data_IF_002038412869
#
_entry.id   IF_002038412869
#
_cell.length_a   1.000
_cell.length_b   1.000
_cell.length_c   1.000
_cell.angle_alpha   90.00
_cell.angle_beta   90.00
_cell.angle_gamma   90.00
#
_symmetry.space_group_name_H-M   'P 1'
#
loop_
_entity.id
_entity.type
_entity.pdbx_description
1 polymer ?
#
# COMPACT_ATOMS: atom_id res chain seq x y z
N UNK A 1 7.80 24.67 4.91
CA UNK A 1 7.43 24.08 3.96
C UNK A 1 8.95 23.13 3.92
N UNK A 2 8.42 21.66 3.62
CA UNK A 2 9.30 20.58 2.94
C UNK A 2 10.20 21.28 2.28
N UNK A 3 11.32 20.75 2.28
CA UNK A 3 12.36 21.17 0.88
C UNK A 3 12.59 20.65 -0.33
N UNK A 4 11.77 19.22 -0.19
CA UNK A 4 11.43 18.51 -1.33
C UNK A 4 10.15 19.24 -1.91
N UNK A 5 9.40 19.79 -1.93
CA UNK A 5 8.40 20.51 -1.96
C UNK A 5 8.70 22.11 -2.64
N UNK A 6 9.69 22.39 -1.71
CA UNK A 6 9.91 23.98 -2.54
C UNK A 6 11.17 23.57 -3.64
N UNK A 7 11.61 22.62 -3.56
CA UNK A 7 12.59 22.05 -4.80
C UNK A 7 11.80 21.84 -6.28
N UNK A 8 10.69 20.97 -6.09
CA UNK A 8 9.64 20.96 -7.26
C UNK A 8 8.95 22.41 -7.49
N UNK A 9 8.59 22.98 -6.73
CA UNK A 9 7.69 24.67 -7.08
C UNK A 9 8.72 24.93 -7.47
N UNK A 10 10.18 24.88 -7.77
CA UNK A 10 11.13 25.95 -8.53
C UNK A 10 11.37 27.07 -7.69
N UNK A 11 11.06 27.01 -6.66
CA UNK A 11 11.66 28.14 -5.41
C UNK A 11 13.22 27.69 -4.88
N UNK A 12 13.78 27.12 -5.42
CA UNK A 12 15.40 26.85 -5.58
C UNK A 12 16.07 27.73 -4.04
N UNK A 13 15.70 29.27 -4.58
CA UNK A 13 16.25 29.67 -3.01
C UNK A 13 15.59 29.64 -2.14
N UNK A 14 14.37 29.71 -1.86
CA UNK A 14 13.62 29.20 -0.47
C UNK A 14 14.04 27.86 0.08
N UNK A 15 14.16 26.61 -0.74
CA UNK A 15 14.85 25.49 -0.36
C UNK A 15 16.28 25.77 0.30
N UNK A 16 17.05 26.54 -1.05
CA UNK A 16 18.36 27.07 -0.02
C UNK A 16 18.63 27.18 1.32
N UNK A 17 17.65 28.18 1.57
CA UNK A 17 17.68 28.94 3.09
C UNK A 17 17.09 27.25 4.07
N UNK A 18 16.24 26.83 3.47
CA UNK A 18 15.79 26.24 4.72
C UNK A 18 16.61 24.36 5.01
N UNK A 19 17.47 24.03 3.72
CA UNK A 19 18.21 23.24 3.64
C UNK A 19 19.31 23.85 4.77
N UNK A 20 20.50 25.00 4.26
CA UNK A 20 21.32 25.55 4.64
C UNK A 20 20.68 25.89 6.55
N UNK A 21 19.51 26.22 6.93
CA UNK A 21 19.34 25.68 8.19
C UNK A 21 19.49 24.41 8.75
N UNK A 22 18.79 23.65 8.11
CA UNK A 22 19.31 22.23 8.61
C UNK A 22 20.65 21.89 8.69
N UNK A 23 21.60 22.43 7.71
CA UNK A 23 23.10 22.49 8.07
C UNK A 23 23.54 22.71 8.92
N UNK A 24 23.85 24.33 9.41
CA UNK A 24 23.71 24.69 10.39
C UNK A 24 22.86 23.92 12.11
N UNK A 25 22.46 23.20 12.28
CA UNK A 25 21.87 22.22 13.15
C UNK A 25 22.73 21.03 13.12
N UNK A 26 23.96 20.59 12.40
CA UNK A 26 24.59 19.79 12.26
C UNK A 26 24.14 18.53 11.69
N UNK A 27 23.41 18.85 11.19
CA UNK A 27 22.46 16.89 10.35
C UNK A 27 23.01 16.96 8.52
N UNK A 28 23.43 18.01 8.23
CA UNK A 28 24.07 18.27 7.03
C UNK A 28 25.18 18.69 6.15
N UNK A 29 26.25 18.12 5.51
CA UNK A 29 27.35 18.85 5.34
C UNK A 29 26.83 20.22 4.56
N UNK A 30 27.36 21.68 4.89
CA UNK A 30 27.39 22.29 3.80
C UNK A 30 27.49 22.52 2.47
N UNK A 31 28.95 21.84 2.32
CA UNK A 31 29.09 21.30 0.94
C UNK A 31 28.00 20.78 -0.30
N UNK A 32 27.21 19.60 0.56
CA UNK A 32 26.35 19.06 -0.26
C UNK A 32 25.04 19.79 -0.43
N UNK A 33 24.47 20.66 0.17
CA UNK A 33 23.43 22.10 -0.24
C UNK A 33 23.57 22.16 -1.48
N UNK A 34 24.48 22.28 -2.02
CA UNK A 34 24.29 23.28 -3.70
C UNK A 34 24.27 22.01 -4.93
N UNK A 35 25.13 20.70 -4.17
CA UNK A 35 24.87 19.62 -4.99
C UNK A 35 22.87 19.18 -4.70
N UNK A 36 22.54 19.13 -4.14
CA UNK A 36 20.99 18.48 -3.80
C UNK A 36 20.12 19.55 -4.82
N UNK A 37 20.42 20.70 -4.34
CA UNK A 37 19.86 21.99 -5.28
C UNK A 37 20.15 21.84 -6.90
N UNK A 38 21.29 20.97 -7.43
CA UNK A 38 21.92 21.34 -8.56
C UNK A 38 21.40 19.77 -9.32
N UNK A 39 20.98 19.23 -8.64
CA UNK A 39 20.37 17.96 -8.65
C UNK A 39 18.59 17.88 -8.89
N UNK A 40 18.71 18.76 -8.24
CA UNK A 40 17.09 18.95 -8.04
C UNK A 40 16.19 19.68 -9.49
N UNK A 41 17.50 20.65 -9.85
CA UNK A 41 17.46 21.46 -10.65
C UNK A 41 16.98 20.74 -12.02
N UNK A 42 18.17 19.63 -12.17
CA UNK A 42 18.21 18.81 -13.20
C UNK A 42 17.12 17.71 -13.18
N UNK A 43 16.44 17.03 -12.33
CA UNK A 43 15.65 16.49 -12.29
C UNK A 43 14.06 17.11 -12.52
N UNK A 44 14.09 18.39 -12.22
CA UNK A 44 12.99 19.00 -12.62
C UNK A 44 13.04 19.66 -13.95
N UNK A 45 13.88 19.84 -14.71
CA UNK A 45 14.34 20.12 -16.02
C UNK A 45 13.76 18.72 -16.56
N UNK A 46 14.94 17.45 -17.00
CA UNK A 46 14.09 16.50 -17.00
C UNK A 46 12.96 16.40 -17.30
N UNK A 47 11.94 16.42 -16.20
CA UNK A 47 10.53 16.25 -15.78
C UNK A 47 9.82 17.31 -16.60
N UNK A 48 10.09 18.17 -16.89
CA UNK A 48 9.54 19.30 -17.70
C UNK A 48 9.80 18.81 -19.36
N UNK A 49 10.85 18.19 -19.76
CA UNK A 49 11.45 17.97 -21.04
C UNK A 49 10.01 16.29 -21.22
N UNK A 50 9.90 15.56 -20.45
CA UNK A 50 9.29 14.42 -20.53
C UNK A 50 7.39 14.93 -20.33
N UNK A 51 7.29 16.11 -19.88
CA UNK A 51 5.92 16.52 -20.33
C UNK A 51 4.54 16.49 -18.87
N UNK A 52 3.89 16.56 -19.12
CA UNK A 52 2.69 16.14 -17.78
C UNK A 52 2.19 15.11 -18.07
N UNK A 53 3.12 13.97 -17.22
CA UNK A 53 2.01 12.45 -17.76
C UNK A 53 0.73 12.43 -16.98
N UNK A 54 -0.11 11.62 -18.35
CA UNK A 54 -1.22 11.68 -18.36
C UNK A 54 -1.88 10.15 -17.71
N UNK A 55 -2.93 9.97 -17.41
CA UNK A 55 -3.83 8.43 -17.29
C UNK A 55 -3.20 7.91 -18.33
N UNK A 56 -3.81 8.37 -19.92
CA UNK A 56 -3.42 7.78 -21.04
C UNK A 56 -2.15 7.16 -21.24
N UNK A 57 -1.41 7.82 -20.94
CA UNK A 57 0.18 7.56 -20.67
C UNK A 57 0.85 6.39 -20.62
N UNK A 58 0.06 5.60 -19.16
CA UNK A 58 -0.16 4.75 -18.38
C UNK A 58 -0.79 3.71 -19.42
N UNK A 59 -1.51 3.48 -20.75
CA UNK A 59 -2.03 2.59 -21.78
C UNK A 59 -1.78 2.56 -22.79
N UNK A 60 -0.40 3.48 -22.70
CA UNK A 60 0.33 3.87 -24.28
C UNK A 60 0.79 2.36 -24.79
N UNK A 61 1.83 1.91 -23.94
CA UNK A 61 2.07 0.55 -24.47
C UNK A 61 1.88 -0.78 -23.62
N UNK A 62 1.76 -1.67 -24.50
CA UNK A 62 1.00 -2.89 -23.98
C UNK A 62 1.39 -3.56 -22.39
N UNK A 63 2.92 -3.37 -22.49
CA UNK A 63 3.44 -4.05 -21.47
C UNK A 63 3.41 -2.78 -20.65
N UNK A 64 3.06 -1.52 -20.43
CA UNK A 64 2.11 -0.98 -19.35
C UNK A 64 1.44 -0.69 -19.15
N UNK A 65 0.37 -1.35 -20.09
CA UNK A 65 -0.93 -1.17 -19.86
C UNK A 65 -0.80 -2.60 -19.18
N UNK A 66 -0.48 -3.94 -19.42
CA UNK A 66 -0.78 -5.23 -18.44
C UNK A 66 -0.36 -4.98 -17.08
N UNK A 67 0.99 -4.71 -16.72
CA UNK A 67 1.56 -4.10 -15.66
C UNK A 67 0.55 -3.33 -14.73
N UNK A 68 0.34 -2.34 -15.12
CA UNK A 68 -1.01 -1.66 -14.55
C UNK A 68 -2.14 -2.04 -13.95
N UNK A 69 -3.01 -3.19 -15.18
CA UNK A 69 -4.36 -4.04 -15.05
C UNK A 69 -3.71 -5.04 -13.60
N UNK A 70 -2.49 -5.92 -13.51
CA UNK A 70 -2.04 -6.68 -13.23
C UNK A 70 -2.09 -5.46 -11.45
N UNK A 71 -1.39 -4.85 -11.56
CA UNK A 71 -1.30 -4.23 -9.92
C UNK A 71 -2.47 -3.86 -9.68
N UNK A 72 -3.30 -2.71 -10.77
CA UNK A 72 -4.83 -2.59 -9.78
C UNK A 72 -5.51 -2.98 -9.04
N UNK A 73 -5.74 -4.57 -10.57
CA UNK A 73 -6.36 -6.13 -10.12
C UNK A 73 -5.82 -6.48 -8.37
N UNK A 74 -4.49 -6.66 -8.40
CA UNK A 74 -4.11 -7.19 -6.90
C UNK A 74 -4.49 -6.03 -5.62
N UNK A 75 -4.22 -4.90 -6.27
CA UNK A 75 -4.83 -3.63 -5.00
C UNK A 75 -6.03 -3.80 -5.21
N UNK A 76 -7.07 -4.01 -5.72
CA UNK A 76 -8.26 -4.09 -5.78
C UNK A 76 -8.62 -5.78 -4.65
N UNK A 77 -8.36 -6.63 -5.11
CA UNK A 77 -8.40 -7.95 -3.97
C UNK A 77 -7.82 -7.87 -2.66
N UNK A 78 -6.39 -6.94 -2.47
CA UNK A 78 -6.19 -6.52 -1.26
C UNK A 78 -6.90 -5.51 -0.49
N UNK A 79 -7.53 -4.97 -1.18
CA UNK A 79 -8.22 -3.81 -0.45
C UNK A 79 -9.84 -4.60 -0.05
N UNK A 80 -10.40 -5.56 -0.78
CA UNK A 80 -11.47 -6.12 -0.24
C UNK A 80 -11.48 -7.38 0.28
N UNK A 81 -10.00 -8.01 0.53
CA UNK A 81 -9.99 -9.26 1.59
C UNK A 81 -9.54 -8.31 3.02
N UNK A 82 -8.69 -7.05 2.68
CA UNK A 82 -8.55 -6.29 4.28
C UNK A 82 -9.49 -5.91 4.62
N UNK A 83 -10.82 -5.59 4.29
CA UNK A 83 -11.86 -4.66 4.35
C UNK A 83 -13.19 -6.16 5.00
N UNK A 84 -13.24 -7.10 4.24
CA UNK A 84 -13.58 -8.20 4.58
C UNK A 84 -13.12 -8.96 6.10
N UNK A 85 -11.39 -8.75 5.95
CA UNK A 85 -11.03 -9.72 7.40
C UNK A 85 -11.14 -8.17 8.74
N UNK A 86 -10.97 -6.91 8.52
CA UNK A 86 -11.33 -6.36 9.21
C UNK A 86 -12.99 -6.24 9.91
N UNK A 87 -13.84 -6.13 8.83
CA UNK A 87 -15.33 -6.30 9.27
C UNK A 87 -15.44 -7.71 10.20
N UNK A 88 -14.96 -8.92 9.48
CA UNK A 88 -15.05 -10.66 10.05
C UNK A 88 -14.81 -10.34 11.71
N UNK A 89 -13.55 -9.64 11.72
CA UNK A 89 -12.33 -9.21 13.33
C UNK A 89 -14.02 -8.65 14.05
N UNK A 90 -14.39 -7.88 13.49
CA UNK A 90 -16.10 -7.44 14.70
C UNK A 90 -16.91 -8.14 15.03
N UNK A 91 -17.37 -9.38 13.91
CA UNK A 91 -18.61 -9.87 13.64
C UNK A 91 -18.04 -11.77 14.58
N UNK A 92 -16.80 -12.06 14.74
CA UNK A 92 -16.37 -12.82 15.55
C UNK A 92 -17.16 -12.85 16.70
N UNK A 93 -17.74 -13.77 17.66
CA UNK A 93 -18.70 -14.26 18.43
C UNK A 93 -17.30 -13.60 19.55
N UNK A 94 -18.02 -13.82 20.87
CA UNK A 94 -17.57 -13.19 22.48
C UNK A 94 -18.46 -11.13 22.41
N UNK A 95 -17.45 -10.36 22.71
CA UNK A 95 -17.50 -9.28 23.37
C UNK A 95 -16.96 -8.62 22.27
N UNK A 96 -17.69 -7.66 21.32
CA UNK A 96 -17.20 -6.85 20.17
C UNK A 96 -16.38 -6.34 20.80
N UNK A 97 -16.11 -5.38 21.55
CA UNK A 97 -15.18 -4.52 22.14
C UNK A 97 -13.45 -4.95 22.52
N UNK A 98 -13.30 -6.34 22.66
CA UNK A 98 -12.39 -6.51 22.72
C UNK A 98 -11.82 -7.24 21.72
N UNK A 99 -12.35 -7.36 20.65
CA UNK A 99 -12.52 -8.32 19.08
C UNK A 99 -11.78 -6.64 18.62
N UNK A 100 -12.80 -5.37 19.05
CA UNK A 100 -12.22 -4.58 17.72
C UNK A 100 -10.62 -4.05 18.78
N UNK A 101 -10.48 -4.34 19.70
CA UNK A 101 -9.59 -3.61 20.79
C UNK A 101 -7.99 -4.61 20.10
N UNK A 102 -8.37 -6.01 20.18
CA UNK A 102 -7.61 -7.20 19.47
C UNK A 102 -6.82 -6.26 18.20
N UNK A 103 -8.34 -6.17 17.30
CA UNK A 103 -7.94 -5.80 16.21
C UNK A 103 -7.29 -4.60 15.14
N UNK A 104 -7.20 -3.69 16.43
CA UNK A 104 -6.85 -2.86 16.66
C UNK A 104 -5.25 -2.78 16.52
N UNK A 105 -5.21 -2.99 18.35
CA UNK A 105 -3.70 -3.36 18.72
C UNK A 105 -2.48 -4.53 17.43
N UNK A 106 -3.54 -5.66 16.81
CA UNK A 106 -2.58 -5.98 16.00
C UNK A 106 -2.15 -5.45 14.46
N UNK A 107 -3.03 -3.59 14.38
CA UNK A 107 -2.37 -3.22 13.40
C UNK A 107 -0.92 -2.77 13.62
N UNK A 108 -0.31 -2.63 14.85
CA UNK A 108 1.51 -2.18 15.26
C UNK A 108 2.53 -3.03 14.68
N UNK A 109 1.81 -4.55 15.64
CA UNK A 109 2.73 -5.71 15.11
C UNK A 109 2.87 -5.86 13.57
N UNK A 110 1.20 -5.96 12.87
CA UNK A 110 1.54 -5.78 11.35
C UNK A 110 2.66 -5.30 10.69
N UNK A 111 2.39 -3.83 11.44
CA UNK A 111 3.24 -2.66 10.47
C UNK A 111 4.61 -3.14 10.71
N UNK A 112 4.62 -3.75 11.67
CA UNK A 112 6.31 -4.05 12.52
C UNK A 112 7.14 -5.26 11.24
N UNK A 113 6.26 -6.22 11.23
CA UNK A 113 6.43 -7.28 10.59
C UNK A 113 6.98 -6.83 8.76
N UNK A 114 5.73 -6.13 8.31
CA UNK A 114 6.04 -5.24 6.90
C UNK A 114 7.09 -4.80 6.78
N UNK A 115 7.76 -4.05 7.77
CA UNK A 115 9.10 -3.37 7.46
C UNK A 115 10.54 -4.31 7.44
N UNK A 116 9.94 -5.56 8.37
CA UNK A 116 11.06 -6.64 8.10
C UNK A 116 10.82 -6.78 6.77
N UNK A 117 9.69 -7.54 6.21
CA UNK A 117 9.57 -8.32 5.22
C UNK A 117 10.03 -7.46 4.13
N UNK A 118 9.89 -6.03 3.95
CA UNK A 118 10.17 -5.55 2.89
C UNK A 118 11.63 -5.59 3.03
N UNK A 119 12.44 -5.43 4.02
CA UNK A 119 13.92 -5.01 4.23
C UNK A 119 14.84 -6.45 3.92
N UNK A 120 14.09 -7.67 3.82
CA UNK A 120 14.94 -8.75 3.82
C UNK A 120 14.49 -10.51 2.85
N UNK A 121 13.06 -9.65 2.38
CA UNK A 121 12.77 -10.64 1.37
C UNK A 121 12.58 -10.10 -0.19
N UNK A 122 12.34 -11.10 -1.17
CA UNK A 122 12.38 -10.59 -2.63
C UNK A 122 11.16 -10.31 -2.56
N UNK A 123 11.13 -9.28 -3.11
CA UNK A 123 9.64 -8.77 -3.40
C UNK A 123 8.59 -9.32 -3.96
N UNK A 124 8.74 -10.34 -5.38
CA UNK A 124 7.50 -11.13 -5.95
C UNK A 124 7.38 -12.07 -5.46
N UNK A 125 8.59 -13.10 -4.93
CA UNK A 125 8.27 -13.99 -3.84
C UNK A 125 7.53 -13.87 -2.58
N UNK A 126 7.41 -12.41 -2.25
CA UNK A 126 7.05 -12.11 -0.59
C UNK A 126 5.26 -11.82 -1.19
N UNK A 127 4.89 -11.23 -2.08
CA UNK A 127 3.63 -11.16 -2.93
C UNK A 127 3.03 -12.16 -2.76
N UNK A 128 3.57 -13.16 -3.54
CA UNK A 128 2.96 -14.50 -4.14
C UNK A 128 2.72 -15.29 -3.10
N UNK A 129 3.85 -15.38 -1.62
CA UNK A 129 3.90 -16.23 -1.03
C UNK A 129 2.73 -15.69 0.26
N UNK A 130 2.96 -13.91 0.56
CA UNK A 130 1.31 -13.78 1.72
C UNK A 130 0.33 -13.64 0.76
N UNK A 131 0.20 -13.57 -0.67
CA UNK A 131 -1.38 -13.70 -0.86
C UNK A 131 -1.40 -15.73 -0.93
N UNK A 132 -0.81 -16.09 -1.44
CA UNK A 132 -1.50 -17.64 -1.24
C UNK A 132 -1.61 -17.99 0.45
N UNK A 133 -1.06 -17.21 1.84
CA UNK A 133 -1.04 -17.45 2.92
C UNK A 133 -2.25 -17.09 3.49
N UNK A 134 -2.48 -16.01 2.65
CA UNK A 134 -3.75 -15.21 2.90
C UNK A 134 -5.12 -15.72 2.33
N UNK A 135 -5.07 -16.92 1.31
CA UNK A 135 -5.76 -17.44 0.39
C UNK A 135 -6.19 -18.70 1.15
N UNK A 136 -4.91 -19.35 1.71
CA UNK A 136 -5.26 -20.72 2.49
C UNK A 136 -5.75 -20.12 3.33
N UNK A 137 -5.58 -19.08 4.93
CA UNK A 137 -6.24 -18.47 5.49
C UNK A 137 -7.80 -18.19 5.56
N UNK A 138 -8.06 -17.90 4.34
CA UNK A 138 -9.89 -17.60 3.84
C UNK A 138 -10.19 -18.73 3.95
N UNK A 139 -10.25 -19.70 3.62
CA UNK A 139 -10.41 -21.41 2.83
C UNK A 139 -10.45 -21.85 4.27
N UNK A 140 -9.32 -22.03 5.27
CA UNK A 140 -9.38 -22.68 6.14
C UNK A 140 -10.81 -21.92 7.52
N UNK A 141 -10.68 -20.55 7.08
CA UNK A 141 -11.78 -19.56 7.83
C UNK A 141 -13.39 -20.17 7.33
N UNK A 142 -13.38 -20.20 5.97
CA UNK A 142 -14.91 -21.05 5.77
C UNK A 142 -14.69 -22.40 6.21
N UNK A 143 -13.86 -23.41 6.04
CA UNK A 143 -13.86 -24.70 6.87
C UNK A 143 -14.26 -24.75 8.19
N UNK A 144 -13.82 -23.59 8.96
CA UNK A 144 -13.92 -23.90 11.14
C UNK A 144 -14.87 -23.63 11.68
N UNK A 145 -15.44 -24.45 12.22
CA UNK A 145 -16.98 -24.41 12.89
C UNK A 145 -17.22 -22.95 13.32
N UNK A 146 -18.35 -22.27 13.67
CA UNK A 146 -18.43 -21.30 14.58
C UNK A 146 -18.56 -21.36 16.04
N UNK A 147 -17.83 -22.62 16.38
CA UNK A 147 -17.83 -22.76 18.23
C UNK A 147 -16.64 -22.62 18.63
N UNK A 148 -15.80 -22.01 18.01
CA UNK A 148 -14.41 -21.56 18.13
C UNK A 148 -13.68 -20.17 17.77
N UNK A 149 -14.66 -19.62 18.19
CA UNK A 149 -14.19 -17.78 18.32
C UNK A 149 -12.74 -17.73 18.68
N UNK A 150 -12.08 -17.84 19.26
CA UNK A 150 -10.76 -17.40 19.26
C UNK A 150 -9.87 -18.43 18.00
N UNK A 151 -10.04 -19.21 17.92
CA UNK A 151 -9.52 -19.87 16.41
C UNK A 151 -9.65 -19.05 15.22
N UNK A 152 -10.91 -18.59 15.05
CA UNK A 152 -11.24 -18.13 13.57
C UNK A 152 -10.76 -16.60 13.90
N UNK A 153 -10.31 -16.04 15.18
CA UNK A 153 -9.68 -14.87 15.45
C UNK A 153 -8.85 -14.57 15.33
N UNK A 154 -7.40 -15.76 15.46
CA UNK A 154 -6.21 -16.07 15.29
C UNK A 154 -6.27 -16.39 13.97
N UNK A 155 -6.58 -16.70 13.16
CA UNK A 155 -6.47 -17.17 11.36
C UNK A 155 -6.94 -16.03 10.60
N UNK A 156 -7.78 -14.68 11.15
CA UNK A 156 -8.32 -13.80 10.94
C UNK A 156 -7.13 -12.30 10.63
N UNK A 157 -6.20 -12.74 12.12
CA UNK A 157 -4.95 -12.43 11.97
C UNK A 157 -3.89 -12.31 10.99
N UNK A 158 -3.65 -13.79 11.31
CA UNK A 158 -2.63 -14.46 10.46
C UNK A 158 -3.25 -13.24 8.27
N UNK A 159 -4.13 -13.86 8.06
CA UNK A 159 -4.59 -13.19 7.12
C UNK A 159 -4.84 -11.92 6.58
N UNK A 160 -5.08 -11.11 7.94
CA UNK A 160 -4.59 -9.51 8.14
C UNK A 160 -3.19 -9.09 8.07
N UNK A 161 -2.08 -10.17 8.58
CA UNK A 161 -0.79 -9.90 8.28
C UNK A 161 -0.50 -10.20 6.85
N UNK A 162 -0.81 -10.87 6.24
CA UNK A 162 -0.66 -11.89 4.94
C UNK A 162 -1.15 -11.02 4.03
N UNK A 163 -2.24 -10.23 4.32
CA UNK A 163 -2.95 -9.23 2.89
C UNK A 163 -2.33 -7.92 3.30
N UNK A 164 -1.80 -7.41 4.55
CA UNK A 164 -1.06 -6.07 4.70
C UNK A 164 0.38 -6.61 3.96
N UNK A 165 0.90 -7.18 4.44
CA UNK A 165 2.25 -7.32 3.81
C UNK A 165 2.71 -7.54 2.23
N UNK A 166 1.30 -7.80 1.80
CA UNK A 166 1.10 -8.29 -0.08
C UNK A 166 1.10 -6.55 -0.28
N UNK A 167 0.44 -5.70 0.29
CA UNK A 167 -0.35 -4.34 0.21
C UNK A 167 1.07 -3.35 0.42
N UNK A 168 1.90 -3.49 1.55
CA UNK A 168 3.44 -2.69 1.78
C UNK A 168 4.25 -3.28 0.30
N UNK A 169 4.38 -4.14 0.11
CA UNK A 169 5.43 -4.76 -0.85
C UNK A 169 4.96 -3.99 -2.18
N UNK A 170 3.66 -4.27 -2.56
CA UNK A 170 2.77 -4.06 -3.79
C UNK A 170 3.05 -2.62 -4.08
N UNK A 171 2.94 -1.75 -3.17
CA UNK A 171 3.83 -0.49 -3.22
C UNK A 171 4.77 -0.07 -3.56
N UNK A 172 5.79 -0.78 -2.95
CA UNK A 172 7.04 -0.22 -2.74
C UNK A 172 7.93 -1.39 -4.44
N UNK A 173 7.33 -2.43 -5.42
CA UNK A 173 7.42 -2.32 -6.35
C UNK A 173 6.79 -1.44 -7.29
N UNK A 174 5.82 -1.16 -7.13
CA UNK A 174 5.15 0.28 -8.35
C UNK A 174 6.07 1.33 -8.11
N UNK A 175 6.10 1.53 -7.13
CA UNK A 175 7.59 2.42 -7.11
C UNK A 175 9.13 2.31 -7.66
N UNK A 176 9.21 1.20 -7.74
CA UNK A 176 10.23 0.96 -8.75
C UNK A 176 10.34 0.46 -10.19
N UNK A 177 8.92 -0.01 -10.60
CA UNK A 177 8.12 -0.45 -12.13
C UNK A 177 8.13 1.15 -12.74
N UNK A 178 7.56 1.99 -12.15
CA UNK A 178 7.52 3.19 -13.07
C UNK A 178 8.04 3.95 -12.58
N UNK A 179 8.88 5.03 -13.62
CA UNK A 179 9.29 6.18 -13.57
C UNK A 179 9.25 7.40 -12.16
N UNK A 180 9.71 8.23 -12.17
CA UNK A 180 9.32 9.54 -11.22
C UNK A 180 8.32 9.95 -11.70
N UNK A 181 8.07 9.95 -12.89
CA UNK A 181 6.87 11.55 -13.54
C UNK A 181 5.79 10.70 -14.03
N UNK A 182 5.65 9.26 -13.98
CA UNK A 182 4.28 8.65 -14.17
C UNK A 182 3.96 8.26 -13.14
N UNK A 183 4.93 7.60 -11.89
CA UNK A 183 4.71 7.17 -10.65
C UNK A 183 3.47 7.19 -9.95
N UNK A 184 3.58 8.83 -9.58
CA UNK A 184 2.09 9.18 -9.21
C UNK A 184 0.93 9.36 -9.19
N UNK A 185 0.95 9.39 -10.96
CA UNK A 185 -0.43 9.03 -11.39
C UNK A 185 -0.27 7.41 -11.36
N UNK A 186 0.40 6.32 -12.05
CA UNK A 186 -0.03 5.06 -11.27
C UNK A 186 -0.10 4.88 -9.90
N UNK A 187 0.20 5.03 -8.95
CA UNK A 187 0.17 5.46 -7.71
C UNK A 187 -2.10 5.29 -7.42
N UNK A 188 -2.01 6.94 -7.98
CA UNK A 188 -3.44 7.21 -7.95
C UNK A 188 -4.80 6.13 -8.51
N UNK A 189 -4.50 5.92 -9.81
CA UNK A 189 -5.23 5.15 -10.72
C UNK A 189 -4.86 3.58 -9.55
N UNK A 190 -4.04 2.85 -9.11
CA UNK A 190 -3.79 1.94 -8.40
C UNK A 190 -5.01 2.18 -7.39
N UNK A 191 -4.61 3.06 -6.21
CA UNK A 191 -5.39 3.03 -5.70
C UNK A 191 -6.79 3.55 -5.40
N UNK A 192 -7.22 3.96 -6.58
CA UNK A 192 -8.43 4.17 -7.39
C UNK A 192 -9.48 2.69 -7.52
N UNK A 193 -8.59 1.78 -7.91
CA UNK A 193 -9.11 0.35 -8.37
C UNK A 193 -9.05 -0.35 -6.78
N UNK A 194 -8.25 -0.01 -5.86
CA UNK A 194 -8.78 -0.52 -4.70
C UNK A 194 -10.09 0.23 -3.89
N UNK A 195 -10.32 1.47 -4.15
CA UNK A 195 -11.52 1.33 -3.44
C UNK A 195 -12.57 1.17 -4.43
N UNK A 196 -12.48 0.80 -5.37
CA UNK A 196 -13.81 0.46 -6.24
C UNK A 196 -13.52 -1.47 -5.35
N UNK A 197 -12.54 -1.69 -5.28
CA UNK A 197 -12.69 -3.50 -4.73
C UNK A 197 -12.94 -3.14 -2.92
N UNK A 198 -13.00 -2.38 -2.41
CA UNK A 198 -13.76 -2.07 -0.59
C UNK A 198 -15.20 -1.69 -1.19
N UNK A 199 -15.19 -1.02 -2.08
CA UNK A 199 -16.51 -0.51 -2.44
C UNK A 199 -17.55 -1.95 -2.81
N UNK A 200 -16.73 -2.87 -3.33
CA UNK A 200 -17.61 -3.69 -3.63
C UNK A 200 -17.65 -4.91 -2.75
N UNK A 201 -16.74 -5.21 -1.59
CA UNK A 201 -16.81 -5.95 -0.64
C UNK A 201 -17.98 -5.95 0.32
N UNK A 202 -18.84 -5.23 0.44
CA UNK A 202 -20.16 -5.24 1.63
C UNK A 202 -20.94 -5.92 0.61
N UNK A 203 -21.03 -5.92 -0.15
CA UNK A 203 -22.00 -6.79 -1.38
C UNK A 203 -21.58 -8.26 -1.43
N UNK A 204 -20.78 -8.57 -1.46
CA UNK A 204 -20.24 -10.02 -0.92
C UNK A 204 -20.94 -10.39 0.19
N UNK A 205 -20.69 -9.82 1.70
CA UNK A 205 -21.38 -10.14 2.81
C UNK A 205 -22.78 -10.13 2.32
N UNK A 206 -23.52 -9.12 1.84
CA UNK A 206 -24.44 -9.56 1.46
C UNK A 206 -25.33 -11.08 0.64
N UNK A 207 -24.09 -11.40 -0.35
CA UNK A 207 -24.77 -11.96 -1.39
C UNK A 207 -24.62 -13.60 -0.67
N UNK A 208 -23.60 -13.18 0.94
CA UNK A 208 -23.13 -14.48 1.24
C UNK A 208 -24.81 -14.73 2.20
N UNK A 209 -25.08 -13.49 2.67
CA UNK A 209 -26.58 -13.66 3.41
C UNK A 209 -28.10 -13.95 2.79
N UNK A 210 -27.78 -13.84 1.92
CA UNK A 210 -28.71 -14.40 1.10
C UNK A 210 -28.63 -15.78 0.07
N UNK A 211 -27.47 -16.48 -0.04
CA UNK A 211 -26.94 -17.48 -0.50
C UNK A 211 -26.91 -18.62 0.18
N UNK A 212 -26.59 -18.45 2.25
CA UNK A 212 -26.50 -19.39 3.16
C UNK A 212 -27.90 -19.03 3.53
N UNK A 213 -28.62 -19.89 3.66
CA UNK A 213 -30.29 -20.22 5.06
C UNK A 213 -29.89 -19.98 6.22
N UNK A 214 -28.18 -20.29 6.96
CA UNK A 214 -28.78 -20.98 7.99
C UNK A 214 -26.97 -20.36 8.69
#
# INVERSE_FOLDING_TARGET
>A
ESPRWLMATGRFSAAKQVVAKFAKHGRCPEHQVDEIIEEAKRAKSAARDIGTANIADLFSTKVWAITTALFGFQQMVIAMVWYHTTVSTAGVGGDPYVNFTIGASSEYPVRLTNALLIRYCRRRRTICGSMCISAVVMVALWLAPAEYSWARLALLMVGKVGTSASGAVLRVHLSESYPTVVRSVAMGFINTMGWLGSAVAPFFGDLGSATQPW
#
